data_IF_619932681720
#
_entry.id   IF_619932681720
#
_cell.length_a   1.000
_cell.length_b   1.000
_cell.length_c   1.000
_cell.angle_alpha   90.00
_cell.angle_beta   90.00
_cell.angle_gamma   90.00
#
_symmetry.space_group_name_H-M   'P 1'
#
loop_
_entity.id
_entity.type
_entity.pdbx_description
1 polymer ?
#
# COMPACT_ATOMS: atom_id res chain seq x y z
N UNK A 1 -15.20 -24.34 -9.38
CA UNK A 1 -14.04 -25.46 -8.81
C UNK A 1 -13.47 -23.55 -8.07
N UNK A 2 -13.63 -24.10 -6.55
CA UNK A 2 -12.88 -23.33 -5.26
C UNK A 2 -11.16 -23.40 -6.07
N UNK A 3 -11.25 -21.87 -6.19
CA UNK A 3 -9.73 -21.57 -6.07
C UNK A 3 -9.34 -21.03 -4.60
N UNK A 4 -9.12 -22.09 -3.82
CA UNK A 4 -8.19 -22.03 -2.32
C UNK A 4 -7.14 -21.16 -3.10
N UNK A 5 -7.36 -19.66 -2.43
CA UNK A 5 -5.77 -19.10 -2.40
C UNK A 5 -4.86 -19.85 -1.39
N UNK A 6 -3.77 -20.82 -2.09
CA UNK A 6 -3.01 -21.36 -1.67
C UNK A 6 -1.74 -20.65 -0.67
N UNK A 7 -2.25 -19.98 0.36
CA UNK A 7 -1.50 -19.05 1.11
C UNK A 7 0.54 -20.40 0.82
N UNK A 8 1.08 -19.64 0.29
CA UNK A 8 2.62 -20.06 0.76
C UNK A 8 2.81 -20.23 2.22
N UNK A 9 2.68 -21.05 2.70
CA UNK A 9 2.90 -21.99 4.16
C UNK A 9 4.53 -20.73 4.78
N UNK A 10 5.43 -21.15 3.78
CA UNK A 10 6.95 -20.13 4.52
C UNK A 10 6.68 -18.61 4.70
N UNK A 11 6.21 -18.34 3.35
CA UNK A 11 6.52 -16.22 4.17
C UNK A 11 5.24 -16.39 4.94
N UNK A 12 4.23 -16.63 5.26
CA UNK A 12 3.04 -16.55 6.34
C UNK A 12 3.61 -16.90 7.85
N UNK A 13 4.30 -18.05 7.97
CA UNK A 13 5.11 -18.50 8.96
C UNK A 13 6.51 -17.32 9.22
N UNK A 14 6.90 -16.66 8.65
CA UNK A 14 8.19 -15.82 8.17
C UNK A 14 7.32 -14.36 9.09
N UNK A 15 6.30 -14.46 8.44
CA UNK A 15 5.81 -12.73 9.20
C UNK A 15 5.06 -12.78 10.47
N UNK A 16 4.56 -13.92 10.63
CA UNK A 16 4.44 -14.44 12.34
C UNK A 16 5.16 -14.65 12.94
N UNK A 17 6.56 -14.97 12.76
CA UNK A 17 7.94 -15.05 13.64
C UNK A 17 8.03 -13.41 13.98
N UNK A 18 8.21 -12.11 12.62
CA UNK A 18 8.67 -11.04 12.99
C UNK A 18 7.35 -10.10 14.05
N UNK A 19 5.68 -10.74 13.72
CA UNK A 19 4.65 -10.13 14.86
C UNK A 19 5.72 -10.25 16.23
N UNK A 20 5.31 -11.93 16.26
CA UNK A 20 5.71 -11.91 17.40
C UNK A 20 7.21 -11.40 18.62
N UNK A 21 7.73 -11.07 17.48
CA UNK A 21 9.14 -10.33 17.52
C UNK A 21 8.91 -8.58 18.05
N UNK A 22 7.32 -8.45 17.37
CA UNK A 22 6.95 -6.93 17.44
C UNK A 22 7.51 -6.26 16.11
N UNK A 23 8.10 -6.85 15.14
CA UNK A 23 8.72 -6.44 14.27
C UNK A 23 7.45 -6.28 13.01
N UNK A 24 7.56 -5.23 12.14
CA UNK A 24 6.38 -5.11 10.91
C UNK A 24 7.22 -5.50 9.87
N UNK A 25 5.92 -6.47 9.41
CA UNK A 25 6.86 -7.47 8.24
C UNK A 25 6.42 -6.44 6.81
N UNK A 26 5.82 -5.30 6.24
CA UNK A 26 5.77 -4.68 5.44
C UNK A 26 6.45 -3.41 5.66
N UNK A 27 6.86 -2.79 4.94
CA UNK A 27 7.35 -1.33 4.72
C UNK A 27 7.02 -0.68 3.20
N UNK A 28 6.17 0.55 3.24
CA UNK A 28 6.30 1.30 2.07
C UNK A 28 6.58 2.52 2.28
N UNK A 29 7.30 2.99 0.97
CA UNK A 29 8.16 4.32 0.94
C UNK A 29 7.65 4.70 0.06
N UNK A 30 7.65 6.23 0.43
CA UNK A 30 6.96 7.54 -0.65
C UNK A 30 8.78 8.26 -0.82
N UNK A 31 8.99 7.14 -2.11
CA UNK A 31 10.38 7.55 -2.43
C UNK A 31 10.82 8.67 -3.12
N UNK A 32 9.75 9.45 -3.03
CA UNK A 32 9.88 11.10 -4.14
C UNK A 32 8.85 11.81 -3.78
N UNK A 33 8.54 13.37 -3.40
CA UNK A 33 7.42 14.01 -3.07
C UNK A 33 6.76 14.35 -4.45
N UNK A 34 7.85 13.89 -5.73
CA UNK A 34 7.84 14.98 -7.10
C UNK A 34 6.71 13.77 -8.04
N UNK A 35 6.15 14.04 -8.60
CA UNK A 35 5.13 13.60 -9.41
C UNK A 35 4.24 14.72 -10.54
N UNK A 36 4.48 14.25 -11.48
CA UNK A 36 4.04 14.81 -13.13
C UNK A 36 2.86 14.98 -12.99
N UNK A 37 1.66 14.63 -12.18
CA UNK A 37 0.60 14.53 -11.98
C UNK A 37 -0.34 15.75 -11.28
N UNK A 38 -1.23 16.29 -11.03
CA UNK A 38 -1.70 17.34 -10.34
C UNK A 38 -3.05 16.69 -10.27
N UNK A 39 -3.13 15.55 -9.58
CA UNK A 39 -4.79 14.90 -9.25
C UNK A 39 -5.63 15.20 -8.49
N UNK A 40 -6.45 15.99 -8.56
CA UNK A 40 -7.47 16.22 -7.40
C UNK A 40 -7.99 15.19 -6.62
N UNK A 41 -7.66 15.46 -5.12
CA UNK A 41 -7.94 14.46 -4.25
C UNK A 41 -7.00 13.77 -3.92
N UNK A 42 -5.38 14.11 -4.10
CA UNK A 42 -4.45 12.89 -4.19
C UNK A 42 -4.27 12.66 -2.73
N UNK A 43 -4.20 11.57 -2.42
CA UNK A 43 -4.11 11.57 -0.42
C UNK A 43 -2.70 11.89 0.04
N UNK A 44 -1.73 11.95 -0.98
CA UNK A 44 -0.08 12.25 -0.60
C UNK A 44 0.14 13.70 -0.41
N UNK A 45 -0.56 14.79 -1.27
CA UNK A 45 -0.55 16.02 -1.17
C UNK A 45 -1.79 16.58 -0.42
N UNK A 46 -3.10 15.96 0.26
CA UNK A 46 -3.86 16.23 1.07
C UNK A 46 -2.87 16.77 2.12
N UNK A 47 -3.58 18.50 3.00
CA UNK A 47 -2.81 19.07 4.22
C UNK A 47 -2.80 17.55 5.29
N UNK A 48 -3.83 17.18 5.37
CA UNK A 48 -4.09 16.15 6.23
C UNK A 48 -2.71 15.26 6.10
N UNK A 49 -2.35 14.79 4.78
CA UNK A 49 -1.22 12.94 5.12
C UNK A 49 -0.03 13.35 5.89
N UNK A 50 0.40 14.37 6.36
CA UNK A 50 1.51 14.03 7.01
C UNK A 50 1.23 15.01 8.40
N UNK A 51 -0.06 15.32 8.87
CA UNK A 51 -0.68 16.54 10.04
C UNK A 51 -0.22 17.69 9.49
N UNK A 52 0.78 18.20 10.41
CA UNK A 52 0.69 19.90 10.30
C UNK A 52 2.35 20.12 8.85
N UNK A 53 2.84 18.98 8.39
CA UNK A 53 3.74 19.21 7.70
C UNK A 53 3.42 18.74 5.86
N UNK A 54 3.68 19.94 5.35
CA UNK A 54 3.05 19.52 4.08
C UNK A 54 3.92 18.85 3.45
N UNK A 55 3.56 17.49 2.08
CA UNK A 55 4.51 16.83 1.31
C UNK A 55 6.12 17.52 0.95
N UNK A 56 5.46 18.98 0.42
CA UNK A 56 6.53 19.58 -0.27
C UNK A 56 7.71 19.88 0.59
N UNK A 57 7.29 20.21 1.73
CA UNK A 57 8.54 20.74 2.80
C UNK A 57 9.24 19.51 3.24
N UNK A 58 9.02 18.45 2.99
CA UNK A 58 9.91 17.63 3.28
C UNK A 58 10.78 17.11 2.15
N UNK A 59 12.15 16.86 3.02
CA UNK A 59 13.31 16.36 1.66
C UNK A 59 12.68 15.92 1.29
N UNK A 60 13.67 15.18 -0.11
CA UNK A 60 13.32 14.78 -1.31
C UNK A 60 15.01 14.16 -1.56
N UNK A 61 15.23 12.98 -1.88
CA UNK A 61 16.48 12.39 -1.78
C UNK A 61 16.47 11.82 -3.02
N UNK A 62 17.85 12.09 -4.21
CA UNK A 62 18.42 11.53 -5.37
C UNK A 62 19.24 10.75 -4.98
N UNK A 63 19.56 10.01 -6.67
CA UNK A 63 21.08 9.82 -6.98
C UNK A 63 21.36 8.54 -6.16
N UNK A 64 22.86 8.85 -5.59
CA UNK A 64 23.26 7.34 -4.81
C UNK A 64 22.77 7.86 -3.24
N UNK A 65 22.83 8.79 -2.82
CA UNK A 65 21.88 9.10 -1.64
C UNK A 65 20.78 8.42 -1.43
N UNK A 66 19.63 8.32 -1.91
CA UNK A 66 18.25 7.91 -2.32
C UNK A 66 18.66 5.91 -2.46
N UNK A 67 19.68 6.32 -2.95
CA UNK A 67 19.66 4.66 -3.14
C UNK A 67 20.70 3.81 -2.04
N UNK A 68 21.93 4.79 -1.46
CA UNK A 68 21.76 4.17 -0.05
C UNK A 68 20.87 4.59 0.94
N UNK A 69 20.39 5.55 1.24
CA UNK A 69 19.12 5.33 2.13
C UNK A 69 18.22 4.19 2.17
N UNK A 70 17.22 3.86 0.54
CA UNK A 70 16.43 3.11 0.68
C UNK A 70 16.86 1.35 1.13
N UNK A 71 18.29 0.95 0.54
CA UNK A 71 19.14 0.16 1.18
C UNK A 71 19.45 -0.03 2.20
N UNK A 72 19.63 0.68 3.27
CA UNK A 72 19.84 1.24 4.73
C UNK A 72 18.37 0.92 5.41
N UNK A 73 17.28 1.00 4.91
CA UNK A 73 16.01 0.75 5.49
C UNK A 73 15.54 -0.45 5.81
N UNK A 74 16.01 -1.14 4.29
CA UNK A 74 15.43 -2.13 4.37
C UNK A 74 16.87 -3.44 4.73
N UNK A 75 18.21 -3.29 5.02
CA UNK A 75 18.55 -3.79 6.08
C UNK A 75 18.03 -3.34 7.08
N UNK A 76 17.97 -2.38 7.57
CA UNK A 76 17.42 -2.37 9.19
C UNK A 76 15.88 -2.87 9.41
N UNK A 77 15.13 -2.93 8.49
CA UNK A 77 13.67 -3.12 8.70
C UNK A 77 13.81 -5.01 8.27
N UNK A 78 14.15 -4.97 7.07
CA UNK A 78 14.02 -6.28 6.57
C UNK A 78 12.75 -7.17 6.22
N UNK A 79 11.95 -5.68 5.88
CA UNK A 79 10.98 -6.16 5.31
C UNK A 79 10.65 -7.25 4.22
N UNK A 80 9.40 -8.18 4.61
CA UNK A 80 9.28 -9.15 4.14
C UNK A 80 8.21 -8.97 2.11
N UNK A 81 7.89 -7.74 2.15
CA UNK A 81 7.50 -7.21 1.36
C UNK A 81 7.67 -5.11 1.60
N UNK A 82 7.81 -4.77 0.64
CA UNK A 82 8.30 -3.30 -0.22
C UNK A 82 7.40 -2.81 -1.18
N UNK A 83 6.29 -2.05 -0.68
CA UNK A 83 5.97 -0.88 -1.44
C UNK A 83 6.71 0.13 -1.86
N UNK A 84 6.99 0.25 -2.93
CA UNK A 84 7.64 1.63 -3.53
C UNK A 84 6.74 2.35 -4.10
N UNK A 85 6.38 4.00 -3.32
CA UNK A 85 5.37 4.99 -3.46
C UNK A 85 5.69 6.20 -4.15
N UNK A 86 4.82 7.05 -3.77
CA UNK A 86 5.14 8.48 -3.60
C UNK A 86 4.95 9.48 -4.49
N UNK A 87 5.04 10.04 -4.97
CA UNK A 87 4.57 11.30 -6.19
C UNK A 87 4.64 10.36 -6.88
N UNK A 88 5.42 10.15 -7.88
CA UNK A 88 5.23 8.54 -9.00
C UNK A 88 7.18 8.17 -8.93
N UNK A 89 6.66 6.57 -8.48
CA UNK A 89 8.10 6.47 -8.03
C UNK A 89 9.32 6.29 -9.65
N UNK A 90 8.24 6.28 -10.87
CA UNK A 90 8.90 6.62 -12.28
C UNK A 90 9.89 7.49 -12.70
N UNK A 91 10.14 8.64 -11.59
CA UNK A 91 9.95 10.13 -11.65
C UNK A 91 12.09 10.01 -11.21
N UNK A 92 12.08 8.54 -10.29
CA UNK A 92 13.14 8.07 -9.64
C UNK A 92 13.46 6.49 -10.65
N UNK A 93 13.31 6.26 -11.72
CA UNK A 93 13.47 5.40 -12.35
C UNK A 93 14.78 4.79 -12.53
N UNK A 94 15.81 5.85 -12.79
CA UNK A 94 17.43 5.39 -12.94
C UNK A 94 17.73 4.74 -11.37
N UNK A 95 16.97 5.09 -10.44
CA UNK A 95 17.76 4.78 -8.90
C UNK A 95 16.75 3.35 -8.65
N UNK A 96 15.93 3.59 -9.68
CA UNK A 96 15.07 1.90 -8.89
C UNK A 96 15.87 0.94 -10.02
N UNK A 97 16.46 1.12 -11.22
CA UNK A 97 16.95 0.48 -12.07
C UNK A 97 18.32 -0.14 -10.98
N UNK A 98 18.79 0.86 -10.51
CA UNK A 98 19.85 0.08 -9.70
C UNK A 98 19.78 -1.04 -8.77
N UNK A 99 18.78 -0.03 -7.92
CA UNK A 99 17.71 -0.54 -6.35
C UNK A 99 17.38 -1.64 -6.66
N UNK A 100 16.78 -2.41 -7.84
CA UNK A 100 15.94 -3.63 -7.46
C UNK A 100 16.38 -4.91 -7.95
N UNK A 101 17.84 -5.31 -8.54
CA UNK A 101 18.32 -6.17 -8.58
C UNK A 101 18.66 -6.69 -7.02
N UNK A 102 19.24 -5.80 -6.25
CA UNK A 102 19.27 -5.43 -5.01
C UNK A 102 18.38 -6.22 -3.47
N UNK A 103 17.52 -5.46 -4.23
CA UNK A 103 16.06 -5.43 -3.33
C UNK A 103 15.16 -6.89 -3.03
N UNK A 104 15.65 -7.60 -4.53
CA UNK A 104 14.75 -8.53 -5.06
C UNK A 104 14.75 -10.02 -4.32
N UNK A 105 16.22 -9.96 -4.31
CA UNK A 105 17.28 -11.30 -3.60
C UNK A 105 16.67 -10.85 -2.04
N UNK A 106 16.12 -10.28 -1.12
CA UNK A 106 15.88 -10.36 0.20
C UNK A 106 14.15 -10.06 0.25
N UNK A 107 13.23 -9.30 -1.00
CA UNK A 107 11.97 -9.21 -0.20
C UNK A 107 11.15 -8.93 -1.30
N UNK A 108 10.08 -9.40 -1.47
CA UNK A 108 8.98 -8.83 -2.41
C UNK A 108 8.68 -7.42 -2.41
N UNK A 109 8.69 -6.95 -3.97
CA UNK A 109 8.69 -5.76 -4.56
C UNK A 109 7.79 -5.18 -4.86
N UNK A 110 7.04 -4.40 -4.97
CA UNK A 110 5.92 -3.93 -5.29
C UNK A 110 6.42 -2.41 -5.69
N UNK A 111 5.53 -2.05 -6.84
CA UNK A 111 6.21 -0.32 -7.47
C UNK A 111 4.68 0.09 -7.99
N UNK A 112 4.24 1.21 -7.65
CA UNK A 112 3.02 1.95 -7.87
C UNK A 112 2.80 2.66 -8.48
N UNK A 113 2.50 2.70 -9.66
CA UNK A 113 3.22 4.19 -10.75
C UNK A 113 1.71 4.69 -11.53
N UNK A 114 1.30 5.48 -11.69
CA UNK A 114 0.61 6.22 -13.04
C UNK A 114 1.05 5.51 -14.16
N UNK A 115 2.24 5.17 -14.65
CA UNK A 115 2.38 4.81 -15.50
C UNK A 115 2.71 6.18 -17.16
N UNK A 116 2.97 7.28 -16.18
CA UNK A 116 3.06 8.63 -16.78
C UNK A 116 4.49 8.57 -17.82
N UNK A 117 5.08 7.77 -17.73
CA UNK A 117 6.46 7.31 -18.50
C UNK A 117 6.30 5.89 -19.54
N UNK A 118 7.49 5.24 -20.18
CA UNK A 118 7.66 4.13 -20.41
C UNK A 118 8.23 3.61 -19.40
N UNK A 119 7.98 2.14 -19.13
CA UNK A 119 8.33 1.30 -17.49
C UNK A 119 9.54 0.80 -18.31
N UNK A 120 10.69 0.70 -17.53
CA UNK A 120 11.63 0.33 -18.54
C UNK A 120 12.07 -1.52 -18.54
N UNK A 121 12.02 -1.57 -19.99
CA UNK A 121 11.79 -2.96 -20.54
C UNK A 121 12.62 -3.79 -19.49
N UNK A 122 13.59 -3.59 -19.04
CA UNK A 122 14.80 -4.39 -17.77
C UNK A 122 13.98 -4.88 -16.77
N UNK A 123 12.84 -4.00 -16.67
CA UNK A 123 11.62 -4.32 -15.22
C UNK A 123 10.59 -5.91 -15.58
N UNK A 124 10.27 -6.46 -17.47
CA UNK A 124 9.77 -7.19 -17.49
C UNK A 124 9.37 -8.72 -17.09
N UNK A 125 11.10 -8.91 -17.09
CA UNK A 125 11.04 -10.55 -16.25
C UNK A 125 11.60 -10.22 -14.77
N UNK A 126 11.43 -9.03 -14.41
CA UNK A 126 12.39 -9.24 -12.81
C UNK A 126 11.68 -10.30 -12.09
N UNK A 127 11.98 -11.43 -11.52
CA UNK A 127 11.54 -11.68 -10.48
C UNK A 127 10.94 -11.48 -9.01
N UNK A 128 9.98 -11.75 -8.36
CA UNK A 128 9.33 -10.51 -7.19
C UNK A 128 9.28 -9.65 -7.41
N UNK A 129 9.20 -8.58 -8.25
CA UNK A 129 8.48 -7.92 -8.71
C UNK A 129 7.25 -7.56 -9.03
N UNK A 130 6.08 -6.45 -8.59
CA UNK A 130 5.33 -6.69 -9.29
C UNK A 130 5.05 -4.60 -9.89
N UNK A 131 4.46 -4.74 -11.00
CA UNK A 131 4.62 -3.69 -11.57
C UNK A 131 2.66 -2.64 -11.03
N UNK A 132 2.62 -2.54 -10.49
CA UNK A 132 0.92 -1.60 -10.17
C UNK A 132 0.57 -0.57 -10.73
N UNK A 133 -0.34 -0.53 -11.81
CA UNK A 133 -0.56 0.90 -12.24
C UNK A 133 -1.91 1.20 -12.06
N UNK A 134 -2.01 2.46 -11.22
CA UNK A 134 -3.06 2.99 -11.08
C UNK A 134 -3.78 3.99 -12.38
N UNK A 135 -4.52 3.07 -12.51
CA UNK A 135 -5.78 3.69 -13.55
C UNK A 135 -7.25 3.69 -12.47
N UNK A 136 -7.80 4.99 -12.90
CA UNK A 136 -8.95 5.50 -11.97
C UNK A 136 -10.62 6.17 -13.19
N UNK A 137 -10.80 4.67 -14.19
CA UNK A 137 -11.92 4.60 -15.07
C UNK A 137 -11.05 4.62 -16.61
N UNK A 138 -12.16 4.17 -17.64
CA UNK A 138 -12.17 4.81 -18.53
C UNK A 138 -12.09 6.21 -19.52
N UNK A 139 -11.75 6.46 -20.45
CA UNK A 139 -11.15 7.71 -20.92
C UNK A 139 -12.46 7.89 -21.32
N UNK A 140 -13.13 9.49 -21.03
CA UNK A 140 -12.34 10.72 -20.34
C UNK A 140 -12.01 10.63 -19.02
N UNK A 141 -12.82 9.94 -18.34
CA UNK A 141 -13.01 10.32 -16.85
C UNK A 141 -11.58 9.82 -16.31
N UNK A 142 -10.60 8.86 -16.17
CA UNK A 142 -9.52 8.77 -15.89
C UNK A 142 -8.33 10.42 -16.38
N UNK A 143 -9.03 11.19 -17.19
CA UNK A 143 -7.99 11.92 -17.66
C UNK A 143 -8.11 13.24 -17.21
N UNK A 144 -9.80 13.10 -16.79
CA UNK A 144 -10.21 14.40 -15.66
C UNK A 144 -10.10 14.48 -14.52
N UNK A 145 -9.81 12.86 -13.43
CA UNK A 145 -9.03 12.91 -11.97
C UNK A 145 -8.01 12.48 -12.28
N UNK A 146 -7.02 12.04 -13.04
CA UNK A 146 -5.29 11.85 -13.49
C UNK A 146 -4.91 12.88 -14.27
N UNK A 147 -4.90 14.38 -13.87
CA UNK A 147 -4.07 15.29 -14.54
C UNK A 147 -2.91 15.61 -14.66
N UNK A 148 -2.15 15.71 -15.56
CA UNK A 148 -2.41 15.83 -17.15
C UNK A 148 -3.05 14.67 -17.37
N UNK A 149 -3.73 14.42 -18.43
CA UNK A 149 -4.47 13.34 -19.10
C UNK A 149 -3.38 12.41 -19.52
N UNK A 150 -3.17 11.03 -18.61
CA UNK A 150 -2.18 10.17 -19.30
C UNK A 150 -3.13 8.90 -19.31
N UNK A 151 -3.83 8.57 -19.98
CA UNK A 151 -4.65 6.91 -20.60
C UNK A 151 -3.94 6.39 -21.43
N UNK A 152 -3.85 7.54 -22.84
CA UNK A 152 -3.18 6.85 -24.02
C UNK A 152 -1.97 6.77 -23.98
N UNK A 153 -1.20 7.50 -22.98
CA UNK A 153 0.45 7.11 -22.28
C UNK A 153 0.66 5.89 -21.56
N UNK A 154 -0.62 5.33 -20.54
CA UNK A 154 -0.20 4.38 -20.16
C UNK A 154 -0.81 2.91 -21.26
N UNK A 155 -1.46 2.98 -21.98
CA UNK A 155 -1.76 2.44 -22.86
C UNK A 155 -0.34 1.52 -24.22
N UNK A 156 0.59 2.76 -24.04
CA UNK A 156 1.80 2.75 -24.49
C UNK A 156 2.80 2.10 -23.69
N UNK A 157 3.02 2.92 -22.28
CA UNK A 157 3.80 2.53 -21.49
C UNK A 157 3.84 1.34 -20.79
N UNK A 158 2.80 0.59 -21.09
CA UNK A 158 2.74 -0.67 -20.20
C UNK A 158 2.90 -1.65 -20.95
N UNK A 159 3.21 -1.47 -22.38
CA UNK A 159 3.58 -2.69 -22.98
C UNK A 159 4.96 -3.49 -23.07
N UNK A 160 4.84 -4.51 -23.53
CA UNK A 160 5.94 -5.51 -22.90
C UNK A 160 6.15 -6.01 -21.88
N UNK A 161 4.91 -5.31 -20.58
CA UNK A 161 5.17 -6.09 -19.51
C UNK A 161 3.83 -6.70 -18.72
N UNK A 162 4.28 -7.23 -17.51
CA UNK A 162 2.71 -8.02 -16.84
C UNK A 162 2.92 -7.03 -15.78
N UNK A 163 1.82 -6.20 -15.76
CA UNK A 163 0.78 -5.02 -14.73
C UNK A 163 0.13 -5.33 -14.15
N UNK A 164 -0.05 -4.74 -12.83
CA UNK A 164 -2.12 -5.55 -12.44
C UNK A 164 -2.09 -3.93 -12.14
N UNK A 165 -3.67 -3.65 -13.28
CA UNK A 165 -4.14 -2.54 -12.74
C UNK A 165 -5.03 -1.90 -11.39
N UNK A 166 -4.95 -1.38 -10.98
CA UNK A 166 -5.90 -0.16 -9.86
C UNK A 166 -6.56 0.48 -9.87
N UNK A 167 -7.57 0.24 -9.73
CA UNK A 167 -8.41 1.27 -9.99
C UNK A 167 -9.37 1.51 -8.23
N UNK A 168 -9.57 2.59 -8.27
CA UNK A 168 -10.37 3.31 -7.10
C UNK A 168 -11.72 3.21 -7.45
N UNK A 169 -12.99 2.76 -7.07
CA UNK A 169 -14.36 3.27 -7.52
C UNK A 169 -15.01 4.43 -6.82
N UNK A 170 -15.46 4.94 -7.15
CA UNK A 170 -16.14 6.22 -6.78
C UNK A 170 -17.48 5.84 -6.91
N UNK A 171 -18.32 7.46 -6.65
CA UNK A 171 -19.62 7.26 -6.52
C UNK A 171 -20.06 7.58 -7.61
N UNK A 172 -19.52 8.27 -8.59
CA UNK A 172 -19.33 8.60 -10.08
C UNK A 172 -19.73 7.22 -11.14
N UNK A 173 -18.50 6.85 -10.88
CA UNK A 173 -18.77 5.09 -11.54
C UNK A 173 -19.56 4.39 -10.99
N UNK A 174 -20.35 3.99 -10.02
CA UNK A 174 -21.19 3.15 -9.43
C UNK A 174 -22.37 3.62 -10.38
N UNK A 175 -22.44 5.05 -10.07
CA UNK A 175 -24.05 5.75 -10.94
C UNK A 175 -24.26 5.85 -12.30
N UNK A 176 -23.20 5.44 -12.98
CA UNK A 176 -23.31 4.92 -14.55
C UNK A 176 -23.51 3.59 -14.60
N UNK A 177 -24.43 3.30 -15.25
CA UNK A 177 -25.22 1.91 -15.41
C UNK A 177 -24.15 1.00 -15.98
N UNK A 178 -23.37 -0.23 -15.78
CA UNK A 178 -22.35 -1.19 -16.84
C UNK A 178 -20.83 -0.33 -16.69
N UNK A 179 -20.75 0.80 -15.94
CA UNK A 179 -19.30 1.45 -16.50
C UNK A 179 -18.30 1.03 -15.53
N UNK A 180 -18.42 0.14 -14.88
CA UNK A 180 -17.27 -1.23 -14.09
C UNK A 180 -17.13 -2.59 -14.71
N UNK A 181 -18.05 -3.22 -15.38
CA UNK A 181 -18.01 -4.23 -16.30
C UNK A 181 -16.86 -3.70 -17.55
N UNK A 182 -17.41 -2.47 -17.98
CA UNK A 182 -16.62 -2.04 -19.12
C UNK A 182 -15.34 -1.82 -18.74
N UNK A 183 -15.15 -1.31 -17.85
CA UNK A 183 -14.19 -1.15 -17.07
C UNK A 183 -12.96 -2.46 -17.56
N UNK A 184 -13.74 -3.72 -16.78
CA UNK A 184 -12.82 -4.22 -16.50
C UNK A 184 -12.43 -5.20 -17.74
N UNK A 185 -13.48 -5.29 -18.89
CA UNK A 185 -13.72 -5.91 -20.01
C UNK A 185 -12.56 -5.37 -20.73
N UNK A 186 -12.31 -4.09 -20.96
CA UNK A 186 -11.37 -3.07 -21.36
C UNK A 186 -10.18 -3.34 -20.98
N UNK A 187 -9.95 -3.22 -19.90
CA UNK A 187 -8.14 -3.72 -18.91
C UNK A 187 -8.28 -5.16 -19.29
N UNK A 188 -8.77 -6.20 -19.09
CA UNK A 188 -8.90 -7.79 -19.58
C UNK A 188 -8.37 -7.83 -21.02
N UNK A 189 -8.65 -7.39 -21.76
CA UNK A 189 -8.59 -7.51 -23.00
C UNK A 189 -6.92 -6.96 -23.44
N UNK A 190 -6.12 -6.22 -22.60
CA UNK A 190 -5.39 -6.16 -22.53
C UNK A 190 -4.19 -6.70 -22.61
N UNK A 191 -2.97 -7.47 -23.38
CA UNK A 191 -2.24 -8.41 -23.13
C UNK A 191 -1.27 -7.88 -21.95
N UNK A 192 -0.96 -6.74 -21.77
CA UNK A 192 -0.03 -6.30 -20.49
C UNK A 192 -0.36 -6.56 -19.55
N UNK A 193 -1.76 -6.74 -19.00
CA UNK A 193 -2.49 -6.47 -17.99
C UNK A 193 -2.88 -8.08 -17.81
N UNK A 194 -2.23 -8.42 -16.46
CA UNK A 194 -2.11 -9.73 -15.53
C UNK A 194 -3.80 -9.99 -14.42
N UNK A 195 -3.59 -8.67 -13.99
CA UNK A 195 -4.28 -8.98 -13.09
C UNK A 195 -5.08 -7.01 -12.55
N UNK A 196 -6.40 -7.45 -12.37
CA UNK A 196 -7.24 -6.07 -11.97
C UNK A 196 -7.77 -6.10 -10.34
N UNK A 197 -7.10 -5.20 -9.78
CA UNK A 197 -7.94 -4.94 -8.47
C UNK A 197 -8.46 -3.72 -8.01
N UNK A 198 -9.67 -3.86 -7.73
CA UNK A 198 -10.17 -2.51 -7.63
C UNK A 198 -10.43 -2.01 -5.77
N UNK A 199 -10.07 -1.11 -5.23
CA UNK A 199 -10.24 -0.17 -4.04
C UNK A 199 -11.72 0.23 -4.74
N UNK A 200 -12.31 1.07 -3.00
CA UNK A 200 -13.45 1.80 -3.37
C UNK A 200 -12.58 3.51 -2.51
N UNK A 201 -13.22 4.34 -2.58
CA UNK A 201 -12.50 5.67 -2.46
C UNK A 201 -13.35 5.48 -0.94
N UNK A 202 -11.78 5.99 -0.53
CA UNK A 202 -11.78 5.78 1.45
C UNK A 202 -11.76 7.80 1.97
N UNK A 203 -12.62 8.53 2.04
CA UNK A 203 -12.72 9.91 2.70
C UNK A 203 -11.65 9.76 4.15
N UNK A 204 -11.82 11.26 4.31
CA UNK A 204 -11.14 11.22 5.38
C UNK A 204 -12.62 12.02 5.97
N UNK A 205 -12.01 11.28 7.78
CA UNK A 205 -13.46 12.32 8.85
C UNK A 205 -14.06 13.16 8.08
N UNK A 206 -15.05 13.76 8.12
CA UNK A 206 -15.58 15.04 8.38
C UNK A 206 -15.36 16.09 6.59
N UNK A 207 -14.59 15.07 5.75
CA UNK A 207 -14.61 15.55 4.51
C UNK A 207 -15.98 15.61 3.69
N UNK A 208 -16.42 16.34 3.25
CA UNK A 208 -17.37 16.23 2.25
C UNK A 208 -16.82 16.06 1.01
N UNK A 209 -16.95 14.91 -0.02
CA UNK A 209 -16.08 14.17 -1.12
C UNK A 209 -17.47 13.79 -2.18
N UNK A 210 -17.71 14.18 -3.21
CA UNK A 210 -18.07 13.56 -4.21
C UNK A 210 -17.69 12.68 -4.75
N UNK A 211 -16.51 11.70 -4.67
CA UNK A 211 -16.05 10.18 -4.90
C UNK A 211 -16.87 9.41 -3.89
N UNK A 212 -17.17 9.97 -2.60
CA UNK A 212 -17.59 9.29 -1.44
C UNK A 212 -19.06 8.56 -2.11
N UNK A 213 -18.55 7.26 -1.88
CA UNK A 213 -19.46 5.96 -1.86
C UNK A 213 -21.18 6.48 -0.57
N UNK A 214 -22.12 6.38 -1.06
CA UNK A 214 -23.39 6.34 -0.12
C UNK A 214 -23.19 4.53 0.21
N UNK A 215 -23.74 4.24 1.27
CA UNK A 215 -24.35 2.98 1.57
C UNK A 215 -24.89 2.18 0.55
N UNK A 216 -25.59 2.57 -0.32
CA UNK A 216 -26.48 1.75 -1.12
C UNK A 216 -25.16 2.09 -2.37
N UNK A 217 -24.29 2.80 -2.60
CA UNK A 217 -23.70 2.91 -3.75
C UNK A 217 -22.62 1.47 -3.39
N UNK A 218 -21.87 1.81 -2.60
CA UNK A 218 -20.70 0.40 -1.84
C UNK A 218 -21.78 -1.26 -2.16
N UNK A 219 -23.03 -1.32 -1.53
CA UNK A 219 -23.63 -2.51 -1.74
C UNK A 219 -24.22 -2.60 -3.33
N UNK A 220 -24.44 -1.81 -4.02
CA UNK A 220 -24.20 -2.41 -5.83
C UNK A 220 -23.09 -2.49 -6.30
N UNK A 221 -21.64 -1.71 -5.92
CA UNK A 221 -20.33 -1.86 -6.30
C UNK A 221 -20.09 -3.17 -5.90
N UNK A 222 -20.33 -3.68 -4.74
CA UNK A 222 -20.03 -4.99 -4.26
C UNK A 222 -20.57 -5.87 -4.80
N UNK A 223 -21.87 -5.82 -5.35
CA UNK A 223 -22.66 -6.37 -6.17
C UNK A 223 -22.07 -6.85 -7.66
N UNK A 224 -21.83 -5.51 -8.19
CA UNK A 224 -21.09 -5.38 -9.55
C UNK A 224 -19.62 -6.50 -9.52
N UNK A 225 -18.83 -6.20 -8.83
CA UNK A 225 -17.85 -7.02 -8.37
C UNK A 225 -17.89 -8.05 -8.28
N UNK A 226 -18.66 -8.86 -7.39
CA UNK A 226 -19.17 -10.57 -7.37
C UNK A 226 -19.99 -11.16 -8.80
N UNK A 227 -20.22 -10.32 -9.94
CA UNK A 227 -20.92 -10.82 -11.04
C UNK A 227 -20.22 -10.79 -11.72
N UNK A 228 -19.33 -9.77 -12.05
CA UNK A 228 -17.61 -9.30 -12.70
C UNK A 228 -16.81 -10.63 -12.85
N UNK A 229 -16.46 -10.70 -11.20
CA UNK A 229 -15.52 -12.02 -10.92
C UNK A 229 -15.77 -13.26 -11.36
N UNK A 230 -16.87 -13.74 -11.78
CA UNK A 230 -17.43 -14.77 -12.65
C UNK A 230 -16.78 -14.92 -14.01
N UNK A 231 -17.18 -13.75 -14.54
CA UNK A 231 -16.44 -13.95 -16.28
C UNK A 231 -15.53 -13.55 -16.77
N UNK A 232 -14.51 -12.66 -15.66
CA UNK A 232 -13.58 -12.00 -15.65
C UNK A 232 -12.45 -12.40 -15.08
N UNK A 233 -11.30 -13.40 -15.41
CA UNK A 233 -10.17 -14.08 -14.40
C UNK A 233 -9.35 -13.19 -14.44
N UNK A 234 -9.31 -11.88 -15.18
CA UNK A 234 -8.00 -11.35 -14.41
C UNK A 234 -8.62 -10.28 -13.23
N UNK A 235 -9.94 -10.40 -12.60
CA UNK A 235 -10.32 -9.60 -12.07
C UNK A 235 -9.73 -10.11 -10.51
N UNK A 236 -8.76 -9.83 -10.09
CA UNK A 236 -7.98 -10.54 -9.25
C UNK A 236 -8.81 -10.22 -7.79
N UNK A 237 -9.75 -10.22 -7.65
CA UNK A 237 -10.56 -9.81 -6.37
C UNK A 237 -11.50 -11.63 -5.97
N UNK A 238 -11.24 -12.12 -5.04
CA UNK A 238 -11.31 -13.10 -4.40
C UNK A 238 -12.50 -12.76 -3.80
N UNK A 239 -13.64 -13.58 -3.76
CA UNK A 239 -15.04 -13.23 -3.03
C UNK A 239 -14.95 -13.28 -1.09
N UNK A 240 -13.73 -13.55 -0.62
CA UNK A 240 -13.39 -13.28 0.38
C UNK A 240 -12.87 -11.99 1.15
N UNK A 241 -12.49 -11.67 -0.09
CA UNK A 241 -11.99 -9.86 -0.24
C UNK A 241 -12.96 -9.26 -0.37
N UNK A 242 -13.54 -9.37 -1.72
CA UNK A 242 -15.16 -8.24 -1.78
C UNK A 242 -16.32 -8.36 -0.89
N UNK A 243 -16.58 -9.61 -0.21
CA UNK A 243 -17.56 -9.44 1.40
C UNK A 243 -16.43 -8.35 2.29
N UNK A 244 -15.33 -8.12 2.21
CA UNK A 244 -14.76 -7.59 3.63
C UNK A 244 -14.86 -5.93 3.32
N UNK A 245 -15.39 -5.49 1.89
CA UNK A 245 -16.01 -4.16 1.82
C UNK A 245 -17.24 -3.73 2.38
N UNK A 246 -17.93 -4.54 2.74
CA UNK A 246 -19.45 -4.93 3.67
C UNK A 246 -18.74 -4.41 5.15
N UNK A 247 -17.95 -4.91 5.37
CA UNK A 247 -17.38 -4.50 7.11
C UNK A 247 -16.32 -4.08 7.26
N UNK A 248 -15.92 -2.97 6.60
CA UNK A 248 -14.21 -3.20 6.95
C UNK A 248 -13.57 -2.85 8.19
N UNK A 249 -12.64 -2.47 8.77
CA UNK A 249 -12.10 -2.22 9.95
C UNK A 249 -12.25 -1.06 10.67
N UNK A 250 -13.17 -1.00 11.83
CA UNK A 250 -13.70 0.21 12.18
C UNK A 250 -12.73 1.37 12.71
N UNK A 251 -11.59 0.65 12.78
CA UNK A 251 -10.03 1.94 13.17
C UNK A 251 -8.84 1.11 12.92
N UNK A 252 -7.58 2.10 13.03
CA UNK A 252 -6.40 1.63 12.40
C UNK A 252 -5.88 0.74 13.22
N UNK A 253 -6.39 0.87 14.74
CA UNK A 253 -6.19 -0.33 15.93
C UNK A 253 -6.43 -1.97 15.58
N UNK A 254 -7.76 -1.63 14.79
CA UNK A 254 -8.38 -2.78 14.48
C UNK A 254 -7.87 -3.57 12.88
N UNK A 255 -7.42 -2.63 11.96
CA UNK A 255 -6.64 -2.69 10.84
C UNK A 255 -5.41 -3.51 10.97
N UNK A 256 -5.42 -5.26 10.13
CA UNK A 256 -4.33 -5.89 10.28
C UNK A 256 -3.06 -5.33 9.09
N UNK A 257 -3.78 -4.39 8.28
CA UNK A 257 -2.69 -3.85 7.66
C UNK A 257 -2.03 -2.86 8.12
N UNK A 258 -2.66 -1.98 9.03
CA UNK A 258 -2.07 -0.55 9.32
C UNK A 258 -1.61 -1.47 10.82
N UNK A 259 -1.04 -2.36 10.93
CA UNK A 259 -0.66 -2.90 11.86
C UNK A 259 0.48 -3.81 11.79
N UNK A 260 1.12 -3.97 10.52
CA UNK A 260 1.54 -4.69 9.77
C UNK A 260 2.60 -4.08 8.76
N UNK A 261 2.18 -2.80 8.19
CA UNK A 261 3.12 -2.13 7.90
C UNK A 261 3.39 -0.84 7.92
N UNK A 262 4.76 -0.37 7.78
CA UNK A 262 5.31 0.96 8.05
C UNK A 262 5.35 1.79 6.84
N UNK A 263 4.78 2.81 7.27
CA UNK A 263 4.63 3.77 5.90
C UNK A 263 5.50 4.90 6.15
N UNK A 264 6.96 4.80 5.47
CA UNK A 264 7.63 6.49 5.81
C UNK A 264 7.53 7.34 4.84
N UNK A 265 7.28 8.40 4.46
CA UNK A 265 7.29 9.29 3.36
C UNK A 265 8.50 10.07 2.60
N UNK A 266 8.37 10.59 1.78
CA UNK A 266 9.71 11.44 1.00
C UNK A 266 11.18 11.51 1.70
N UNK A 267 11.36 11.90 2.92
CA UNK A 267 12.01 12.23 3.58
C UNK A 267 12.85 11.35 4.16
N UNK A 268 12.06 9.89 4.07
CA UNK A 268 12.40 8.33 4.87
C UNK A 268 12.36 8.25 6.32
N UNK A 269 11.78 8.98 6.64
CA UNK A 269 11.83 9.12 8.16
C UNK A 269 10.86 9.48 8.69
N UNK A 270 10.05 10.50 8.14
CA UNK A 270 8.66 10.74 8.38
C UNK A 270 7.76 9.57 8.61
N UNK A 271 7.00 8.98 9.45
CA UNK A 271 6.57 8.02 9.76
C UNK A 271 4.68 8.68 9.32
N UNK A 272 4.25 8.00 7.97
CA UNK A 272 2.89 8.44 7.99
C UNK A 272 1.98 7.56 8.70
N UNK A 273 1.32 8.23 9.48
CA UNK A 273 -0.27 7.64 10.43
C UNK A 273 -1.39 8.25 9.90
N UNK A 274 -2.15 7.48 10.41
CA UNK A 274 -2.49 6.23 11.20
C UNK A 274 -2.02 4.93 9.82
N UNK A 275 -2.44 5.04 8.43
CA UNK A 275 -1.89 4.06 7.52
C UNK A 275 -1.03 5.17 6.42
N UNK A 276 -1.22 4.14 5.56
CA UNK A 276 -0.64 4.78 4.22
C UNK A 276 -1.28 6.06 3.37
N UNK A 277 -2.93 6.49 3.97
CA UNK A 277 -3.40 7.43 3.80
C UNK A 277 -3.44 8.17 4.46
N UNK A 278 -2.48 8.76 5.82
CA UNK A 278 -1.84 9.78 6.88
C UNK A 278 -3.59 10.12 7.15
N UNK A 279 -3.53 11.25 8.05
CA UNK A 279 -4.13 12.40 8.52
C UNK A 279 -5.41 10.83 9.10
N UNK A 280 -6.53 11.64 8.96
CA UNK A 280 -7.82 11.10 9.67
C UNK A 280 -8.78 10.13 8.92
N UNK A 281 -8.42 8.81 7.99
CA UNK A 281 -9.38 8.64 6.94
C UNK A 281 -10.43 7.91 7.68
N UNK A 282 -11.52 7.60 7.12
CA UNK A 282 -12.69 7.26 7.85
C UNK A 282 -12.62 6.11 7.47
N UNK A 283 -12.64 5.32 8.32
CA UNK A 283 -11.94 3.20 8.79
C UNK A 283 -13.38 2.44 8.39
N UNK A 284 -14.41 3.20 8.70
CA UNK A 284 -15.69 2.64 8.61
C UNK A 284 -16.37 2.53 6.95
N UNK A 285 -15.44 3.41 6.28
CA UNK A 285 -16.03 3.70 4.89
C UNK A 285 -14.42 3.36 4.14
N UNK A 286 -14.02 2.29 4.78
CA UNK A 286 -12.30 1.90 4.01
C UNK A 286 -12.65 1.61 2.73
N UNK A 287 -11.70 1.51 2.01
CA UNK A 287 -12.32 0.85 0.60
C UNK A 287 -10.67 0.45 0.19
N UNK A 288 -9.71 -0.06 0.96
CA UNK A 288 -7.96 -0.36 0.54
C UNK A 288 -8.22 -1.60 0.73
N UNK A 289 -7.77 -2.02 -0.86
CA UNK A 289 -7.63 -3.56 -1.21
C UNK A 289 -6.65 -4.18 -0.46
N UNK A 290 -5.42 -3.81 -0.16
CA UNK A 290 -4.76 -4.36 0.86
C UNK A 290 -5.14 -4.68 1.93
N UNK A 291 -6.15 -3.47 3.15
CA UNK A 291 -6.97 -3.40 4.23
C UNK A 291 -7.93 -4.89 4.25
N UNK A 292 -8.76 -4.76 3.21
CA UNK A 292 -9.73 -6.06 2.81
C UNK A 292 -9.22 -7.16 2.57
N UNK A 293 -8.05 -7.32 1.38
CA UNK A 293 -7.31 -8.81 1.36
C UNK A 293 -6.61 -9.49 2.96
N UNK A 294 -5.99 -8.50 3.89
CA UNK A 294 -5.50 -8.85 5.31
C UNK A 294 -6.53 -9.28 6.31
N UNK A 295 -7.61 -8.54 6.13
CA UNK A 295 -8.83 -8.61 6.55
C UNK A 295 -9.63 -10.11 6.41
N UNK A 296 -10.10 -10.11 4.75
CA UNK A 296 -10.32 -11.92 4.40
C UNK A 296 -9.48 -12.97 4.92
N UNK A 297 -7.79 -12.75 4.96
CA UNK A 297 -7.20 -13.48 5.40
C UNK A 297 -7.06 -13.96 6.64
N UNK A 298 -7.49 -13.35 7.37
CA UNK A 298 -8.00 -13.41 8.82
C UNK A 298 -8.77 -13.69 9.18
N UNK A 299 -10.06 -13.90 8.62
CA UNK A 299 -10.93 -14.77 8.89
C UNK A 299 -11.00 -16.46 8.25
N UNK A 300 -10.13 -16.65 7.77
CA UNK A 300 -9.95 -18.16 7.59
C UNK A 300 -9.53 -18.80 8.63
N UNK A 301 -10.22 -19.85 8.28
CA UNK A 301 -9.69 -21.26 9.76
C UNK A 301 -8.93 -21.61 9.66
N UNK A 302 -7.85 -22.24 10.58
CA UNK A 302 -6.54 -22.75 10.44
C UNK A 302 -7.25 -23.97 11.60
N UNK A 303 -7.65 -24.14 12.15
CA UNK A 303 -8.10 -25.78 12.84
C UNK A 303 -9.15 -25.11 14.04
N UNK A 304 -10.28 -25.97 14.06
CA UNK A 304 -11.67 -25.74 14.58
C UNK A 304 -11.57 -24.47 14.72
N UNK A 305 -12.54 -23.54 15.53
CA UNK A 305 -12.80 -22.40 15.54
C UNK A 305 -11.86 -21.62 15.42
N UNK A 306 -10.46 -21.75 15.66
CA UNK A 306 -9.25 -20.73 15.55
C UNK A 306 -8.92 -20.44 14.01
N UNK A 307 -9.34 -18.84 13.85
CA UNK A 307 -8.80 -18.31 12.19
C UNK A 307 -7.20 -17.17 12.61
N UNK A 308 -7.20 -17.38 11.22
CA UNK A 308 -5.81 -16.64 11.16
C UNK A 308 -5.65 -15.53 11.45
N UNK A 309 -6.86 -14.90 12.11
CA UNK A 309 -6.86 -13.48 12.75
C UNK A 309 -6.72 -13.83 14.19
N UNK A 310 -7.45 -14.65 15.07
CA UNK A 310 -7.27 -14.91 16.31
C UNK A 310 -5.73 -15.06 16.80
N UNK A 311 -4.79 -15.78 15.90
CA UNK A 311 -3.40 -16.13 15.63
C UNK A 311 -2.59 -14.64 15.63
N UNK A 312 -3.39 -14.40 14.76
CA UNK A 312 -2.44 -12.45 14.47
C UNK A 312 -2.91 -11.71 15.55
N UNK A 313 -3.59 -11.61 15.83
CA UNK A 313 -4.05 -10.58 17.08
C UNK A 313 -3.68 -11.39 18.34
N UNK A 314 -3.38 -12.71 18.87
CA UNK A 314 -2.94 -12.76 19.83
C UNK A 314 -0.99 -12.26 19.73
N UNK A 315 -0.57 -13.23 18.60
CA UNK A 315 1.00 -12.50 18.31
C UNK A 315 1.38 -10.95 17.83
N UNK A 316 0.70 -10.22 17.62
CA UNK A 316 0.60 -9.05 17.80
C UNK A 316 0.31 -8.21 19.31
N UNK A 317 -0.27 -8.85 20.02
CA UNK A 317 -0.59 -8.14 21.51
C UNK A 317 1.47 -8.68 22.41
N UNK A 318 0.99 -9.86 21.84
CA UNK A 318 2.75 -10.93 22.19
C UNK A 318 4.11 -9.35 21.94
N UNK A 319 4.24 -9.35 20.70
CA UNK A 319 5.03 -8.72 20.07
C UNK A 319 5.13 -7.07 20.63
N UNK A 320 3.95 -6.28 20.76
CA UNK A 320 3.84 -4.98 21.30
C UNK A 320 4.60 -5.23 22.99
N UNK A 321 4.00 -6.24 23.37
CA UNK A 321 4.62 -5.87 24.88
C UNK A 321 6.19 -6.07 24.77
N UNK A 322 6.60 -6.87 24.47
CA UNK A 322 8.37 -7.26 23.65
C UNK A 322 8.54 -6.11 23.42
N UNK A 323 8.48 -5.10 22.54
CA UNK A 323 9.11 -3.76 22.06
C UNK A 323 8.89 -3.03 23.21
N UNK A 324 8.10 -2.86 23.67
CA UNK A 324 8.00 -2.03 25.28
C UNK A 324 8.99 -2.11 26.13
N UNK A 325 9.23 -3.73 26.19
CA UNK A 325 10.20 -3.98 27.56
C UNK A 325 11.56 -3.56 27.03
N UNK A 326 11.51 -3.69 25.85
CA UNK A 326 13.11 -3.72 25.04
C UNK A 326 13.37 -2.33 25.22
N UNK A 327 12.21 -1.29 23.95
CA UNK A 327 12.56 0.09 24.54
C UNK A 327 12.57 0.66 26.21
N UNK A 328 11.84 0.38 27.02
CA UNK A 328 11.87 0.71 28.43
C UNK A 328 13.80 0.30 28.84
N UNK A 329 14.29 -1.02 28.90
CA UNK A 329 15.24 -1.48 28.96
C UNK A 329 16.27 -0.68 28.06
N UNK A 330 16.26 -0.42 27.25
CA UNK A 330 17.33 0.63 26.65
C UNK A 330 17.40 1.73 27.37
N UNK A 331 16.36 2.80 27.27
CA UNK A 331 16.32 3.75 27.98
C UNK A 331 16.95 4.17 29.40
N UNK A 332 16.60 2.54 30.30
CA UNK A 332 17.07 2.57 31.81
C UNK A 332 19.08 2.66 31.65
N UNK A 333 19.34 1.61 30.24
CA UNK A 333 20.61 1.56 30.21
C UNK A 333 21.59 2.95 29.33
N UNK A 334 20.56 3.94 28.66
CA UNK A 334 21.31 4.80 28.48
C UNK A 334 21.31 6.16 29.90
N UNK A 335 19.91 6.27 30.52
CA UNK A 335 20.20 6.69 31.69
C UNK A 335 21.09 6.43 32.52
N UNK A 336 21.91 5.39 32.83
CA UNK A 336 22.77 4.69 33.60
C UNK A 336 24.13 5.37 33.16
N UNK A 337 24.42 5.47 31.72
CA UNK A 337 25.26 5.73 30.72
C UNK A 337 25.95 7.18 31.11
N UNK A 338 24.50 8.05 30.95
CA UNK A 338 24.61 9.70 31.38
C UNK A 338 25.22 9.85 33.12
N UNK A 339 24.96 8.73 33.72
CA UNK A 339 24.86 9.47 35.45
C UNK A 339 26.20 8.68 35.68
N UNK A 340 27.43 8.23 34.65
CA UNK A 340 28.48 7.80 34.88
C UNK A 340 29.59 8.69 34.10
N UNK A 341 29.40 9.38 33.36
CA UNK A 341 30.40 10.64 32.74
C UNK A 341 30.73 11.40 34.02
N UNK A 342 31.79 11.30 34.49
CA UNK A 342 32.20 12.27 35.70
C UNK A 342 32.22 14.07 34.76
N UNK A 343 31.90 14.62 35.44
CA UNK A 343 31.77 16.38 34.93
C UNK A 343 33.36 16.14 35.46
N UNK A 344 33.89 16.20 34.69
CA UNK A 344 35.78 16.99 34.74
C UNK A 344 35.52 18.76 35.35
N UNK A 345 36.05 18.63 36.09
CA UNK A 345 36.03 20.26 36.25
C UNK A 345 36.96 20.72 35.50
N UNK A 346 36.50 22.38 34.99
CA UNK A 346 37.39 22.73 34.38
C UNK A 346 38.31 23.67 35.04
N UNK A 347 39.81 23.37 35.32
CA UNK A 347 40.19 24.31 36.25
C UNK A 347 40.51 25.43 35.24
N UNK A 348 40.83 26.68 35.83
CA UNK A 348 40.61 28.02 35.07
C UNK A 348 42.82 27.60 34.57
#
# INVERSE_FOLDING_TARGET
MRQIMRLKIKPVLQAWGRILRGELPSLSLEITRECPLRCPGCYAYEPAHLGAVPLRDLSDFKGEELIARVLGLVDRYRPLHLSIVGGDPLVRYRELDILLPQLICHTHVQIVTSAFRPIPLSWAMVPNLQLVVSVDGLQPEHDMRRRPATYQRILHNIQGHHVAIHCTITSAMVKRSGYIPEFVDFWSANPAVEKIWMSMFTPQRGAVNVECLTSDERRNAIGILFQNRLYQPKLDMPESVIKEFLSPPVSPERCIFAQTTRTLSADLETVVKPCQFGGSPDCSQCGCIASMGLAAAAHQRIIGPITAGHIFWTSNAIGRYLQRGKTMLRQLVNRQKTQRTPSTPRTC
#
